data_IF_127740987498
#
_entry.id   IF_127740987498
#
_cell.length_a   1.000
_cell.length_b   1.000
_cell.length_c   1.000
_cell.angle_alpha   90.00
_cell.angle_beta   90.00
_cell.angle_gamma   90.00
#
_symmetry.space_group_name_H-M   'P 1'
#
loop_
_entity.id
_entity.type
_entity.pdbx_description
1 polymer ?
#
# COMPACT_ATOMS: atom_id res chain seq x y z
N UNK A 1 4.44 -6.78 -30.89
CA UNK A 1 5.71 -6.17 -31.00
C UNK A 1 6.57 -5.59 -29.68
N UNK A 2 7.70 -6.74 -29.65
CA UNK A 2 8.40 -6.78 -28.23
C UNK A 2 9.74 -6.45 -28.84
N UNK A 3 10.27 -5.40 -28.12
CA UNK A 3 12.08 -4.58 -28.12
C UNK A 3 12.90 -5.18 -28.31
N UNK A 4 13.08 -5.07 -29.25
CA UNK A 4 14.66 -5.03 -30.28
C UNK A 4 15.91 -5.53 -29.31
N UNK A 5 15.67 -5.09 -28.00
CA UNK A 5 17.12 -4.87 -27.07
C UNK A 5 17.42 -6.15 -26.19
N UNK A 6 16.15 -7.10 -26.23
CA UNK A 6 16.44 -8.41 -25.25
C UNK A 6 16.66 -9.59 -25.67
N UNK A 7 17.24 -9.37 -27.31
CA UNK A 7 16.87 -11.19 -28.25
C UNK A 7 18.60 -11.45 -28.26
N UNK A 8 19.83 -10.75 -27.94
CA UNK A 8 21.12 -11.15 -27.90
C UNK A 8 22.13 -11.44 -26.72
N UNK A 9 21.87 -12.44 -26.02
CA UNK A 9 22.54 -13.41 -25.64
C UNK A 9 22.30 -14.83 -25.22
N UNK A 10 22.24 -15.16 -25.99
CA UNK A 10 22.12 -16.84 -26.13
C UNK A 10 23.39 -17.41 -27.40
N UNK A 11 23.89 -18.47 -26.38
CA UNK A 11 24.90 -19.36 -27.32
C UNK A 11 26.05 -19.04 -27.76
N UNK A 12 27.31 -19.26 -26.59
CA UNK A 12 28.43 -19.95 -26.86
C UNK A 12 28.73 -21.44 -25.52
N UNK A 13 28.30 -22.37 -25.94
CA UNK A 13 28.57 -23.91 -25.08
C UNK A 13 30.16 -24.27 -25.09
N UNK A 14 30.53 -24.49 -23.78
CA UNK A 14 31.57 -25.24 -23.54
C UNK A 14 31.13 -26.22 -22.61
N UNK A 15 31.64 -27.33 -23.06
CA UNK A 15 31.35 -28.92 -21.84
C UNK A 15 32.51 -28.68 -21.07
N UNK A 16 31.62 -29.56 -19.79
CA UNK A 16 32.43 -30.39 -18.69
C UNK A 16 33.62 -30.19 -18.28
N UNK A 17 34.38 -30.39 -16.39
CA UNK A 17 33.44 -31.56 -16.06
C UNK A 17 33.63 -31.87 -14.38
N UNK A 18 32.79 -32.58 -14.25
CA UNK A 18 32.58 -32.85 -12.73
C UNK A 18 33.50 -32.80 -12.06
N UNK A 19 33.24 -31.98 -10.88
CA UNK A 19 34.27 -32.40 -9.32
C UNK A 19 33.33 -31.68 -8.47
N UNK A 20 33.31 -33.52 -7.64
CA UNK A 20 32.82 -33.55 -6.17
C UNK A 20 33.99 -32.63 -5.53
N UNK A 21 33.22 -32.12 -4.67
CA UNK A 21 34.30 -31.74 -3.60
C UNK A 21 33.02 -31.55 -2.36
N UNK A 22 32.95 -32.59 -1.20
CA UNK A 22 32.71 -32.87 -0.42
C UNK A 22 32.79 -31.80 1.05
N UNK A 23 31.74 -31.37 1.56
CA UNK A 23 31.67 -31.05 3.35
C UNK A 23 32.45 -30.32 3.63
N UNK A 24 32.44 -29.00 4.36
CA UNK A 24 32.72 -28.27 5.61
C UNK A 24 31.69 -28.15 6.70
N UNK A 25 31.10 -28.76 7.34
CA UNK A 25 29.85 -27.66 8.09
C UNK A 25 30.68 -26.44 9.34
N UNK A 26 30.63 -25.24 9.18
CA UNK A 26 30.94 -24.71 9.80
C UNK A 26 30.05 -24.29 11.45
N UNK A 27 30.63 -24.87 12.59
CA UNK A 27 29.78 -24.63 13.81
C UNK A 27 29.61 -23.22 14.34
N UNK A 28 28.29 -23.41 14.17
CA UNK A 28 27.47 -21.55 14.93
C UNK A 28 28.25 -21.73 16.11
N UNK A 29 29.29 -21.15 16.49
CA UNK A 29 29.22 -20.76 17.69
C UNK A 29 28.90 -19.45 18.15
N UNK A 30 27.67 -20.06 19.38
CA UNK A 30 26.29 -19.32 20.10
C UNK A 30 27.23 -18.25 21.02
N UNK A 31 27.45 -17.19 20.85
CA UNK A 31 28.00 -16.51 21.75
C UNK A 31 26.79 -15.96 22.96
N UNK A 32 26.86 -16.62 24.48
CA UNK A 32 26.42 -16.07 25.00
C UNK A 32 26.72 -14.48 25.54
N UNK A 33 26.27 -13.87 25.73
CA UNK A 33 26.34 -12.20 26.38
C UNK A 33 25.66 -12.54 28.08
N UNK A 34 26.76 -12.38 28.58
CA UNK A 34 26.28 -12.79 30.30
C UNK A 34 25.36 -11.17 30.45
N UNK A 35 24.56 -10.85 31.21
CA UNK A 35 24.02 -9.30 31.62
C UNK A 35 25.25 -8.23 32.39
N UNK A 36 25.46 -7.02 32.19
CA UNK A 36 26.08 -6.75 33.12
C UNK A 36 25.39 -5.50 33.98
N UNK A 37 24.92 -5.98 34.65
CA UNK A 37 24.41 -4.60 35.74
C UNK A 37 25.18 -3.64 35.90
N UNK A 38 24.24 -2.28 35.51
CA UNK A 38 25.15 -1.08 36.02
C UNK A 38 23.47 0.03 36.99
N UNK A 39 23.70 0.13 38.02
CA UNK A 39 22.97 0.26 38.96
C UNK A 39 22.84 2.47 38.51
N UNK A 40 22.17 3.18 38.43
CA UNK A 40 21.77 4.29 39.30
C UNK A 40 20.15 4.35 39.64
N UNK A 41 20.03 5.15 40.94
CA UNK A 41 18.41 5.35 40.86
C UNK A 41 18.57 6.98 40.62
N UNK A 42 17.03 7.16 40.17
CA UNK A 42 16.59 8.71 39.69
C UNK A 42 15.25 8.51 40.56
N UNK A 43 15.12 8.42 41.89
CA UNK A 43 13.51 9.21 42.45
C UNK A 43 13.94 10.73 42.33
N UNK A 44 12.98 10.68 41.54
CA UNK A 44 12.02 12.61 41.53
C UNK A 44 10.59 12.20 41.37
N UNK A 45 10.03 11.93 43.08
CA UNK A 45 8.88 11.89 42.56
C UNK A 45 8.38 13.61 42.71
N UNK A 46 7.67 14.27 41.51
CA UNK A 46 7.07 15.40 41.57
C UNK A 46 5.62 14.83 41.77
N UNK A 47 5.34 15.81 42.28
CA UNK A 47 3.89 15.88 42.58
C UNK A 47 2.71 15.95 41.79
N UNK A 48 1.68 15.31 41.86
CA UNK A 48 0.60 15.76 41.56
C UNK A 48 0.21 17.51 41.25
N UNK A 49 -0.26 17.83 40.29
CA UNK A 49 -1.33 18.44 40.28
C UNK A 49 -2.26 18.37 38.67
N UNK A 50 -3.28 18.12 38.26
CA UNK A 50 -3.67 18.13 37.12
C UNK A 50 -4.03 19.50 36.71
N UNK A 51 -3.25 20.06 35.85
CA UNK A 51 -3.49 21.16 34.92
C UNK A 51 -4.67 20.62 34.15
N UNK A 52 -5.73 21.18 34.74
CA UNK A 52 -6.80 21.80 34.23
C UNK A 52 -6.97 21.18 32.23
N UNK A 53 -8.00 20.32 32.27
CA UNK A 53 -8.38 20.03 31.09
C UNK A 53 -9.21 21.12 30.03
N UNK A 54 -8.45 21.80 29.47
CA UNK A 54 -8.64 22.91 28.31
C UNK A 54 -9.32 22.01 27.05
N UNK A 55 -10.77 21.64 27.53
CA UNK A 55 -11.40 21.35 26.54
C UNK A 55 -10.74 21.51 25.06
N UNK A 56 -9.82 20.73 24.78
CA UNK A 56 -9.36 20.22 23.15
C UNK A 56 -11.18 19.58 23.16
N UNK A 57 -11.71 20.50 22.60
CA UNK A 57 -13.00 20.44 21.70
C UNK A 57 -13.03 18.90 20.63
N UNK A 58 -13.42 17.54 21.58
CA UNK A 58 -13.46 16.42 20.51
C UNK A 58 -15.04 16.95 20.07
N UNK A 59 -14.11 17.40 18.83
CA UNK A 59 -15.26 17.10 17.79
C UNK A 59 -15.68 15.92 17.17
N UNK A 60 -17.20 15.87 17.39
CA UNK A 60 -17.83 14.44 17.27
C UNK A 60 -17.02 13.58 16.38
N UNK A 61 -16.63 12.67 16.09
CA UNK A 61 -15.63 11.72 15.27
C UNK A 61 -17.15 10.89 14.54
N UNK A 62 -17.84 11.70 13.62
CA UNK A 62 -18.89 11.24 13.03
C UNK A 62 -17.87 10.41 11.61
N UNK A 63 -18.02 9.29 11.03
CA UNK A 63 -17.75 8.55 10.29
C UNK A 63 -18.12 9.57 8.88
N UNK A 64 -17.78 10.50 8.70
CA UNK A 64 -18.50 11.23 7.59
C UNK A 64 -17.38 11.19 6.36
N UNK A 65 -17.48 11.07 5.26
CA UNK A 65 -16.48 10.43 4.32
C UNK A 65 -15.69 12.35 4.13
N UNK A 66 -14.41 11.49 3.78
CA UNK A 66 -13.27 12.75 3.96
C UNK A 66 -13.29 13.48 2.92
N UNK A 67 -13.40 14.96 2.69
CA UNK A 67 -13.89 15.97 1.48
C UNK A 67 -13.19 15.23 0.19
N UNK A 68 -11.68 14.42 0.80
CA UNK A 68 -10.91 14.03 -0.74
C UNK A 68 -11.82 12.60 -1.40
N UNK A 69 -12.24 11.81 -0.50
CA UNK A 69 -13.03 10.53 -1.35
C UNK A 69 -13.81 11.00 -1.73
N UNK A 70 -15.13 11.96 -1.32
CA UNK A 70 -15.94 12.83 -2.01
C UNK A 70 -15.43 13.43 -3.46
N UNK A 71 -14.39 14.33 -3.61
CA UNK A 71 -13.56 14.75 -5.26
C UNK A 71 -13.25 13.80 -5.81
N UNK A 72 -12.95 12.68 -5.24
CA UNK A 72 -12.52 11.33 -5.95
C UNK A 72 -13.75 10.66 -6.63
N UNK A 73 -15.16 10.58 -5.85
CA UNK A 73 -16.16 10.27 -6.14
C UNK A 73 -16.86 10.73 -7.15
N UNK A 74 -16.78 11.93 -7.25
CA UNK A 74 -17.53 12.90 -8.13
C UNK A 74 -16.48 13.02 -9.78
N UNK A 75 -15.56 12.70 -9.45
CA UNK A 75 -14.73 12.39 -11.16
C UNK A 75 -15.01 10.92 -11.48
N UNK A 76 -15.03 10.03 -10.66
CA UNK A 76 -15.36 8.80 -11.26
C UNK A 76 -16.62 8.47 -11.46
N UNK A 77 -17.95 9.52 -10.94
CA UNK A 77 -19.11 9.23 -11.32
C UNK A 77 -19.15 10.12 -12.52
N UNK A 78 -18.41 11.35 -13.06
CA UNK A 78 -18.85 12.05 -14.45
C UNK A 78 -18.20 11.37 -15.78
N UNK A 79 -16.97 10.46 -15.67
CA UNK A 79 -16.36 10.00 -16.43
C UNK A 79 -16.38 8.45 -16.72
N UNK A 80 -17.18 7.17 -15.57
CA UNK A 80 -17.73 6.23 -15.87
C UNK A 80 -19.14 5.65 -15.47
N UNK A 81 -20.04 7.03 -15.17
CA UNK A 81 -21.09 6.96 -15.04
C UNK A 81 -21.80 5.32 -14.33
N UNK A 82 -20.96 5.22 -12.98
CA UNK A 82 -20.76 3.92 -12.32
C UNK A 82 -22.56 3.93 -11.61
N UNK A 83 -23.23 2.31 -11.57
CA UNK A 83 -23.89 2.45 -10.86
C UNK A 83 -23.84 2.32 -9.59
N UNK A 84 -23.22 1.87 -8.73
CA UNK A 84 -22.36 1.79 -7.52
C UNK A 84 -21.00 1.88 -7.43
N UNK A 85 -20.88 3.10 -6.66
CA UNK A 85 -19.38 3.80 -6.48
C UNK A 85 -19.27 3.59 -4.72
N UNK A 86 -17.98 2.98 -4.40
CA UNK A 86 -17.43 3.22 -3.26
C UNK A 86 -15.88 3.40 -3.41
N UNK A 87 -15.64 4.71 -2.57
CA UNK A 87 -14.13 5.11 -2.44
C UNK A 87 -14.12 5.22 -1.07
N UNK A 88 -13.07 4.49 -0.47
CA UNK A 88 -12.40 4.77 0.63
C UNK A 88 -11.33 5.04 1.37
N UNK A 89 -10.62 5.98 1.68
CA UNK A 89 -9.54 5.67 2.59
C UNK A 89 -8.94 4.68 3.57
N UNK A 90 -7.85 3.77 3.24
CA UNK A 90 -7.20 2.99 3.66
C UNK A 90 -5.70 3.43 4.20
N UNK A 91 -5.39 4.68 4.14
CA UNK A 91 -4.04 4.88 5.07
C UNK A 91 -4.44 5.19 6.15
N UNK A 92 -5.48 5.45 6.77
CA UNK A 92 -5.50 5.65 8.38
C UNK A 92 -5.63 7.43 8.34
N UNK A 93 -6.02 8.05 7.56
CA UNK A 93 -6.39 9.13 7.50
C UNK A 93 -5.48 10.34 7.33
N UNK A 94 -4.64 9.79 6.51
CA UNK A 94 -3.20 10.41 5.96
C UNK A 94 -3.66 11.11 4.05
N UNK A 95 -5.03 9.69 3.62
CA UNK A 95 -5.00 10.60 2.32
C UNK A 95 -4.40 9.98 1.30
N UNK A 96 -3.24 9.25 1.50
CA UNK A 96 -2.48 8.26 0.89
C UNK A 96 -2.69 7.63 -0.23
N UNK A 97 -4.03 6.42 0.29
CA UNK A 97 -3.95 5.50 -0.56
C UNK A 97 -5.55 5.19 -0.21
N UNK A 98 -6.39 4.73 -1.56
CA UNK A 98 -7.32 4.41 -1.54
C UNK A 98 -7.97 3.02 -2.51
N UNK A 99 -9.12 2.44 -1.81
CA UNK A 99 -9.56 1.69 -1.92
C UNK A 99 -10.48 1.86 -2.72
N UNK A 100 -11.02 1.51 -3.96
CA UNK A 100 -12.28 1.58 -5.05
C UNK A 100 -12.81 0.88 -5.56
N UNK A 101 -13.73 1.26 -5.31
CA UNK A 101 -14.99 -0.45 -5.42
C UNK A 101 -16.02 0.01 -6.85
N UNK A 102 -15.86 -0.68 -7.77
CA UNK A 102 -16.73 0.73 -8.65
C UNK A 102 -17.76 -0.73 -9.11
N UNK A 103 -18.91 -0.21 -9.67
CA UNK A 103 -19.70 -1.21 -10.36
C UNK A 103 -20.33 -0.08 -11.75
N UNK A 104 -19.85 -0.51 -12.88
CA UNK A 104 -20.80 -0.11 -13.76
C UNK A 104 -20.52 -0.97 -14.93
N UNK A 105 -21.77 -0.46 -16.11
CA UNK A 105 -21.52 -1.32 -17.71
C UNK A 105 -20.96 -1.25 -18.30
N UNK A 106 -20.29 0.34 -18.13
CA UNK A 106 -18.96 0.29 -19.16
C UNK A 106 -17.88 -0.57 -18.84
N UNK A 107 -17.54 -1.57 -18.12
CA UNK A 107 -16.53 -2.44 -17.84
C UNK A 107 -17.29 -3.91 -18.71
N UNK A 108 -18.69 -3.89 -19.51
CA UNK A 108 -19.10 -5.03 -20.03
C UNK A 108 -18.72 -5.46 -21.29
N UNK A 109 -17.96 -6.85 -21.61
CA UNK A 109 -16.70 -7.18 -22.27
C UNK A 109 -15.46 -6.35 -22.50
N UNK A 110 -15.17 -6.10 -21.66
CA UNK A 110 -13.60 -5.44 -21.42
C UNK A 110 -12.71 -6.45 -20.51
N UNK A 111 -11.46 -6.82 -20.83
CA UNK A 111 -11.10 -7.47 -19.79
C UNK A 111 -10.27 -6.45 -18.00
N UNK A 112 -10.08 -7.44 -17.54
CA UNK A 112 -9.64 -6.47 -16.16
C UNK A 112 -8.63 -5.78 -16.25
N UNK A 113 -7.76 -6.07 -17.21
CA UNK A 113 -6.83 -5.03 -17.41
C UNK A 113 -6.91 -3.92 -17.81
N UNK A 114 -8.20 -3.89 -18.51
CA UNK A 114 -8.44 -2.88 -19.41
C UNK A 114 -9.60 -1.69 -18.27
N UNK A 115 -10.28 -2.53 -17.83
CA UNK A 115 -10.90 -1.84 -17.03
C UNK A 115 -10.28 -0.91 -15.85
N UNK A 116 -9.14 -1.58 -14.98
CA UNK A 116 -8.37 -0.98 -14.44
C UNK A 116 -7.88 0.35 -14.76
N UNK A 117 -7.15 0.29 -16.16
CA UNK A 117 -6.64 1.45 -17.23
C UNK A 117 -7.57 2.46 -17.23
N UNK A 118 -9.00 2.10 -17.42
CA UNK A 118 -9.54 3.38 -17.95
C UNK A 118 -10.36 3.85 -16.10
N UNK A 119 -10.41 2.88 -15.38
CA UNK A 119 -10.29 3.81 -14.12
C UNK A 119 -9.12 5.08 -13.67
N UNK A 120 -7.84 4.16 -13.86
CA UNK A 120 -6.46 5.25 -13.60
C UNK A 120 -6.41 6.02 -14.87
N UNK A 121 -7.27 6.11 -16.09
CA UNK A 121 -6.94 7.11 -17.06
C UNK A 121 -8.27 8.24 -16.86
N UNK A 122 -9.62 7.72 -15.91
CA UNK A 122 -10.37 8.77 -15.03
C UNK A 122 -9.58 9.36 -13.87
N UNK A 123 -9.01 9.06 -13.14
CA UNK A 123 -8.25 9.30 -12.21
C UNK A 123 -7.12 10.63 -12.28
N UNK A 124 -6.70 10.18 -13.69
CA UNK A 124 -5.26 10.88 -14.43
C UNK A 124 -4.32 11.76 -13.06
N UNK A 125 -3.88 12.81 -13.33
CA UNK A 125 -2.58 12.89 -12.04
C UNK A 125 -2.72 12.92 -11.08
N UNK A 126 -4.26 12.49 -10.34
CA UNK A 126 -4.85 12.52 -8.95
C UNK A 126 -3.69 11.35 -8.11
N UNK A 127 -3.89 10.10 -9.10
CA UNK A 127 -2.75 8.97 -8.67
C UNK A 127 -1.50 9.03 -8.49
N UNK A 128 -0.41 10.14 -9.07
CA UNK A 128 0.80 10.15 -9.07
C UNK A 128 1.25 10.13 -7.52
N UNK A 129 0.30 11.47 -6.71
CA UNK A 129 0.70 11.87 -5.48
C UNK A 129 0.08 10.74 -4.44
N UNK A 130 -0.33 9.94 -5.05
CA UNK A 130 -0.80 8.39 -4.00
C UNK A 130 0.43 7.42 -3.89
N UNK A 131 0.55 7.13 -2.53
CA UNK A 131 0.98 6.17 -2.08
C UNK A 131 0.45 4.51 -2.87
N UNK A 132 -0.46 4.49 -3.28
CA UNK A 132 -1.14 3.38 -3.65
C UNK A 132 -2.59 3.20 -4.21
N UNK A 133 -3.45 2.63 -4.92
CA UNK A 133 -4.38 2.37 -5.07
C UNK A 133 -5.34 1.17 -5.13
N UNK A 134 -6.07 0.71 -4.83
CA UNK A 134 -6.52 -0.61 -4.66
C UNK A 134 -8.04 -0.47 -6.07
N UNK A 135 -7.69 -1.13 -6.81
CA UNK A 135 -9.23 -0.81 -7.58
C UNK A 135 -10.12 -2.19 -7.91
N UNK A 136 -10.88 -2.36 -7.75
CA UNK A 136 -12.10 -3.57 -7.67
C UNK A 136 -13.07 -2.61 -8.46
N UNK A 137 -13.10 -3.65 -10.07
CA UNK A 137 -14.19 -3.49 -11.32
C UNK A 137 -15.40 -4.34 -10.79
N UNK A 138 -16.67 -4.23 -10.86
CA UNK A 138 -17.87 -5.05 -11.26
C UNK A 138 -18.52 -4.89 -12.50
N UNK A 139 -19.06 -5.13 -13.05
CA UNK A 139 -20.32 -5.18 -14.26
C UNK A 139 -21.37 -5.35 -13.36
N UNK A 140 -22.24 -4.59 -13.21
CA UNK A 140 -23.88 -5.21 -12.77
C UNK A 140 -24.67 -6.37 -13.78
N UNK A 141 -25.11 -7.11 -12.98
CA UNK A 141 -25.63 -8.30 -13.57
C UNK A 141 -26.58 -7.70 -14.81
#
# INVERSE_FOLDING_TARGET
MICNTCRRAAMRSARLPLRTLVRAPTTITRLTQAPTASTMPRRFLSTSTPRFSAAAEEEPDLPSMSPAESAIAEILSEKLSPTELLVQDVSGGCGSMYAIDITSPAFKGQTILKQQRMVNAALGDLVKGWHGVQIRTKVPA
#
